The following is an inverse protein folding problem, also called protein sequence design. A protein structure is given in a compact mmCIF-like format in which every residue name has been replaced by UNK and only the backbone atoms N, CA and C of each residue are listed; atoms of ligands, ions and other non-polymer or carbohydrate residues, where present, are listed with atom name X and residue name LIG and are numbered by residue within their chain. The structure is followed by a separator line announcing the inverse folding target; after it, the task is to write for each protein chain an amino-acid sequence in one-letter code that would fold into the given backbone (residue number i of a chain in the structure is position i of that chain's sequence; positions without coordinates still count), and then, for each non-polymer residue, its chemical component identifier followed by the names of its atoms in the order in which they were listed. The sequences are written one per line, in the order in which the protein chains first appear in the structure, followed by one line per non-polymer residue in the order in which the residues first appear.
data_IF_313150092412
#
_entry.id   IF_313150092412
#
_cell.length_a   1.000
_cell.length_b   1.000
_cell.length_c   1.000
_cell.angle_alpha   90.00
_cell.angle_beta   90.00
_cell.angle_gamma   90.00
#
_symmetry.space_group_name_H-M   'P 1'
#
loop_
_entity.id
_entity.type
_entity.pdbx_description
1 polymer ?
#
# COMPACT_ATOMS: atom_id res chain seq x y z
N UNK A 1 -31.47 -25.82 -28.42
CA UNK A 1 -31.61 -24.35 -28.00
C UNK A 1 -30.92 -24.09 -26.68
N UNK A 2 -30.47 -24.91 -25.88
CA UNK A 2 -29.38 -24.25 -24.95
C UNK A 2 -27.96 -23.73 -25.33
N UNK A 3 -27.30 -24.98 -26.03
CA UNK A 3 -26.32 -24.56 -27.25
C UNK A 3 -25.94 -22.93 -27.74
N UNK A 4 -27.41 -23.05 -28.63
CA UNK A 4 -27.39 -21.77 -29.11
C UNK A 4 -27.37 -20.47 -28.29
N UNK A 5 -28.12 -20.69 -27.60
CA UNK A 5 -28.53 -19.44 -26.21
C UNK A 5 -26.87 -19.33 -26.11
N UNK A 6 -26.08 -20.01 -25.70
CA UNK A 6 -24.33 -20.36 -25.04
C UNK A 6 -23.41 -19.78 -25.81
N UNK A 7 -23.70 -20.03 -27.19
CA UNK A 7 -22.64 -19.42 -28.24
C UNK A 7 -23.27 -18.32 -28.12
N UNK A 8 -24.44 -17.56 -28.66
CA UNK A 8 -25.14 -16.29 -28.72
C UNK A 8 -24.31 -15.35 -27.68
N UNK A 9 -24.16 -15.60 -25.98
CA UNK A 9 -23.63 -15.37 -24.70
C UNK A 9 -22.55 -14.49 -24.90
N UNK A 10 -21.74 -15.94 -25.62
CA UNK A 10 -20.39 -15.82 -25.28
C UNK A 10 -19.76 -15.66 -26.63
N UNK A 11 -20.49 -14.97 -27.77
CA UNK A 11 -20.13 -13.42 -28.75
C UNK A 11 -20.36 -12.73 -28.49
N UNK A 12 -21.52 -12.46 -27.56
CA UNK A 12 -21.86 -11.13 -26.77
C UNK A 12 -20.86 -10.35 -26.06
N UNK A 13 -20.08 -11.30 -25.11
CA UNK A 13 -18.87 -11.22 -24.21
C UNK A 13 -17.28 -10.52 -24.84
N UNK A 14 -17.65 -11.64 -26.29
CA UNK A 14 -16.83 -11.14 -26.75
C UNK A 14 -16.03 -10.25 -27.34
N UNK A 15 -17.67 -9.58 -28.10
CA UNK A 15 -17.81 -8.00 -28.43
C UNK A 15 -17.61 -7.22 -27.62
N UNK A 16 -18.28 -7.43 -26.26
CA UNK A 16 -18.14 -6.32 -24.66
C UNK A 16 -16.87 -5.95 -24.62
N UNK A 17 -16.00 -7.26 -24.70
CA UNK A 17 -14.23 -6.93 -24.31
C UNK A 17 -13.83 -6.12 -25.53
N UNK A 18 -14.10 -6.42 -26.46
CA UNK A 18 -13.50 -5.95 -27.35
C UNK A 18 -13.51 -4.32 -27.83
N UNK A 19 -14.52 -3.98 -27.69
CA UNK A 19 -15.55 -2.55 -27.51
C UNK A 19 -14.87 -1.73 -26.29
N UNK A 20 -14.50 -2.72 -24.62
CA UNK A 20 -13.72 -1.89 -24.05
C UNK A 20 -12.28 -1.75 -23.79
N UNK A 21 -11.59 -2.91 -25.19
CA UNK A 21 -10.18 -2.97 -25.66
C UNK A 21 -10.09 -0.82 -26.18
N UNK A 22 -10.84 -1.23 -26.98
CA UNK A 22 -11.25 -0.19 -28.12
C UNK A 22 -11.27 0.83 -26.64
N UNK A 23 -12.04 1.24 -26.49
CA UNK A 23 -12.44 2.47 -25.53
C UNK A 23 -11.05 3.04 -24.32
N UNK A 24 -10.02 2.14 -24.38
CA UNK A 24 -8.70 2.57 -23.41
C UNK A 24 -7.77 3.55 -24.00
N UNK A 25 -8.16 3.52 -25.32
CA UNK A 25 -7.40 5.27 -26.48
C UNK A 25 -7.78 5.97 -25.55
N UNK A 26 -8.78 6.01 -24.51
CA UNK A 26 -9.41 7.83 -23.88
C UNK A 26 -9.11 7.47 -22.65
N UNK A 27 -8.24 6.58 -22.03
CA UNK A 27 -7.89 6.66 -20.88
C UNK A 27 -6.39 6.61 -20.54
N UNK A 28 -5.50 5.68 -21.74
CA UNK A 28 -4.45 5.51 -21.71
C UNK A 28 -3.70 6.20 -22.47
N UNK A 29 -2.24 6.98 -22.23
CA UNK A 29 -1.25 8.11 -22.89
C UNK A 29 -1.21 7.39 -23.75
N UNK A 30 -2.07 8.21 -25.37
CA UNK A 30 -1.43 8.23 -26.48
C UNK A 30 -0.19 8.32 -27.04
N UNK A 31 0.79 7.74 -26.43
CA UNK A 31 2.08 8.80 -26.57
C UNK A 31 3.25 7.40 -27.55
N UNK A 32 3.34 7.63 -28.59
CA UNK A 32 4.43 7.03 -29.39
C UNK A 32 6.26 6.97 -28.45
N UNK A 33 6.66 5.92 -28.60
CA UNK A 33 7.72 5.23 -28.13
C UNK A 33 8.93 7.02 -28.54
N UNK A 34 9.44 7.58 -27.40
CA UNK A 34 10.01 8.47 -27.21
C UNK A 34 11.62 8.35 -27.68
N UNK A 35 11.70 8.84 -28.90
CA UNK A 35 13.20 9.01 -29.40
C UNK A 35 14.30 9.85 -29.61
N UNK A 36 13.76 10.97 -28.82
CA UNK A 36 14.52 11.91 -28.18
C UNK A 36 14.10 12.10 -27.08
N UNK A 37 15.14 12.49 -25.92
CA UNK A 37 14.65 13.21 -24.45
C UNK A 37 14.06 14.33 -24.38
N UNK A 38 12.64 14.10 -24.03
CA UNK A 38 11.67 15.16 -23.89
C UNK A 38 11.65 15.18 -22.22
N UNK A 39 11.20 16.76 -22.20
CA UNK A 39 11.52 17.66 -21.01
C UNK A 39 10.24 17.55 -20.68
N UNK A 40 9.58 17.13 -21.41
CA UNK A 40 7.80 17.44 -20.54
C UNK A 40 7.67 17.66 -19.30
N UNK A 41 7.80 18.86 -18.70
CA UNK A 41 7.02 18.37 -17.30
C UNK A 41 5.51 17.95 -17.11
N UNK A 42 5.47 16.79 -16.47
CA UNK A 42 4.07 16.22 -16.16
C UNK A 42 2.86 16.89 -15.55
N UNK A 43 2.86 17.96 -15.30
CA UNK A 43 2.33 18.50 -14.52
C UNK A 43 2.18 19.99 -15.50
N UNK A 44 2.78 19.90 -16.52
CA UNK A 44 2.16 21.36 -17.37
C UNK A 44 0.63 21.75 -17.85
N UNK A 45 -0.18 20.65 -17.41
CA UNK A 45 -1.21 20.57 -17.81
C UNK A 45 -2.02 21.41 -16.58
N UNK A 46 -1.02 21.26 -15.13
CA UNK A 46 -1.26 22.27 -14.27
C UNK A 46 -0.53 23.50 -14.14
N UNK A 47 0.27 24.06 -14.72
CA UNK A 47 1.07 25.01 -14.40
C UNK A 47 0.32 26.49 -14.18
N UNK A 48 -1.44 26.76 -14.05
CA UNK A 48 -2.19 27.88 -13.83
C UNK A 48 -1.95 27.39 -12.36
N UNK A 49 -1.77 26.45 -11.80
CA UNK A 49 -2.09 26.37 -10.41
C UNK A 49 -0.48 26.65 -9.95
N UNK A 50 -0.24 26.39 -8.16
CA UNK A 50 0.77 26.46 -7.22
C UNK A 50 1.34 24.97 -7.15
N UNK A 51 2.36 24.76 -7.12
CA UNK A 51 3.30 23.28 -7.36
C UNK A 51 2.33 22.37 -5.66
N UNK A 52 2.33 22.61 -5.25
CA UNK A 52 1.44 21.98 -4.42
C UNK A 52 0.19 21.53 -4.59
N UNK A 53 -0.52 22.45 -5.22
CA UNK A 53 -2.20 22.46 -5.82
C UNK A 53 -2.29 21.90 -6.47
N UNK A 54 -0.93 22.18 -7.84
CA UNK A 54 -0.78 21.37 -9.45
C UNK A 54 -0.56 19.51 -8.88
N UNK A 55 0.06 19.16 -7.85
CA UNK A 55 0.39 17.59 -7.16
C UNK A 55 -0.44 17.21 -6.68
N UNK A 56 -1.66 17.89 -5.86
CA UNK A 56 -2.61 17.43 -5.61
C UNK A 56 -3.47 17.20 -6.46
N UNK A 57 -3.77 17.95 -7.34
CA UNK A 57 -4.84 17.67 -8.31
C UNK A 57 -4.38 16.31 -9.55
N UNK A 58 -2.70 16.77 -9.65
CA UNK A 58 -2.57 15.45 -10.96
C UNK A 58 -2.53 13.79 -9.98
N UNK A 59 -2.62 14.12 -8.68
CA UNK A 59 -2.72 12.90 -7.64
C UNK A 59 -4.36 12.10 -7.88
N UNK A 60 -4.99 13.31 -7.97
CA UNK A 60 -6.41 13.71 -7.99
C UNK A 60 -7.30 12.51 -9.09
N UNK A 61 -6.52 12.63 -10.11
CA UNK A 61 -6.69 12.57 -11.51
C UNK A 61 -6.05 11.06 -12.00
N UNK A 62 -5.03 11.17 -11.72
CA UNK A 62 -3.79 9.80 -11.61
C UNK A 62 -3.56 8.81 -11.02
N UNK A 63 -3.89 9.10 -9.19
CA UNK A 63 -3.57 7.90 -8.57
C UNK A 63 -1.97 8.03 -8.13
N UNK A 64 -1.24 8.97 -8.79
CA UNK A 64 0.24 8.84 -8.80
C UNK A 64 0.35 9.95 -7.96
N UNK A 65 0.99 9.32 -6.49
CA UNK A 65 1.62 10.37 -5.41
C UNK A 65 3.06 11.17 -5.84
N UNK A 66 2.35 12.57 -5.77
CA UNK A 66 3.83 13.45 -6.13
C UNK A 66 4.90 13.96 -5.04
N UNK A 67 4.18 13.55 -3.74
CA UNK A 67 5.31 13.31 -2.80
C UNK A 67 5.88 11.99 -2.14
N UNK A 68 7.05 11.32 -1.60
CA UNK A 68 7.44 10.23 -1.24
C UNK A 68 5.70 10.13 0.12
N UNK A 69 6.22 8.87 0.67
CA UNK A 69 5.53 9.16 2.24
C UNK A 69 6.29 9.34 3.36
N UNK A 70 5.77 9.83 4.26
CA UNK A 70 6.28 10.49 5.05
C UNK A 70 7.31 9.31 5.98
N UNK A 71 7.14 8.17 5.84
CA UNK A 71 8.25 6.73 6.72
C UNK A 71 9.24 7.23 5.81
N UNK A 72 9.30 8.00 4.76
CA UNK A 72 10.62 7.82 3.42
C UNK A 72 11.36 9.08 3.70
N UNK A 73 10.63 9.93 4.17
CA UNK A 73 11.41 11.26 4.84
C UNK A 73 11.90 11.01 6.01
N UNK A 74 11.40 10.15 7.01
CA UNK A 74 12.14 9.89 8.46
C UNK A 74 13.55 8.59 8.04
N UNK A 75 13.38 8.23 6.97
CA UNK A 75 14.31 7.15 7.04
C UNK A 75 15.61 7.39 6.27
N UNK A 76 15.02 8.76 5.34
CA UNK A 76 16.48 9.85 5.22
C UNK A 76 17.20 10.91 5.77
N UNK A 77 16.35 10.94 6.89
CA UNK A 77 16.93 11.80 8.23
C UNK A 77 17.68 11.10 8.71
N UNK A 78 17.41 9.35 9.29
CA UNK A 78 17.74 8.55 10.09
C UNK A 78 19.00 8.54 9.37
N UNK A 79 19.74 8.39 7.94
CA UNK A 79 20.76 8.14 6.97
C UNK A 79 21.40 9.01 7.28
N UNK A 80 21.09 10.51 7.29
CA UNK A 80 21.48 11.66 7.09
C UNK A 80 21.79 12.42 6.05
N UNK A 81 20.86 11.93 4.58
CA UNK A 81 20.49 12.48 3.94
C UNK A 81 19.96 13.56 3.92
N UNK A 82 18.93 14.15 4.94
CA UNK A 82 18.11 15.43 5.45
C UNK A 82 18.86 15.51 7.08
N UNK A 83 19.38 16.44 6.89
CA UNK A 83 20.07 16.48 8.69
C UNK A 83 18.60 18.04 9.78
N UNK A 84 19.27 18.21 10.44
CA UNK A 84 18.79 19.18 11.28
C UNK A 84 18.99 20.05 10.74
N UNK A 85 19.79 20.87 10.21
CA UNK A 85 19.64 22.09 9.43
C UNK A 85 18.87 21.98 7.66
N UNK A 86 18.36 21.28 7.32
CA UNK A 86 17.51 21.49 6.45
C UNK A 86 16.27 21.21 7.14
N UNK A 87 15.52 20.65 8.06
CA UNK A 87 14.51 21.18 9.06
C UNK A 87 14.50 22.39 9.30
N UNK A 88 15.63 22.97 10.20
CA UNK A 88 15.22 24.65 10.49
C UNK A 88 15.58 25.48 9.70
N UNK A 89 16.06 25.29 8.24
CA UNK A 89 16.65 26.11 7.34
C UNK A 89 14.38 26.37 6.85
N UNK A 90 13.43 25.40 6.40
CA UNK A 90 12.47 25.59 6.21
C UNK A 90 11.57 25.89 7.19
N UNK A 91 11.82 25.47 8.37
CA UNK A 91 11.14 26.04 9.73
C UNK A 91 11.11 28.01 9.90
N UNK A 92 12.16 28.15 9.66
CA UNK A 92 12.93 29.66 9.59
C UNK A 92 12.49 30.09 8.65
N UNK A 93 12.43 29.81 7.53
CA UNK A 93 12.25 30.71 6.00
C UNK A 93 10.81 30.58 5.86
N UNK A 94 9.63 29.79 6.09
CA UNK A 94 8.18 30.08 5.99
C UNK A 94 7.69 30.78 6.90
N UNK A 95 7.24 32.08 6.65
CA UNK A 95 6.75 33.18 7.18
C UNK A 95 5.56 32.20 8.09
N UNK A 96 4.47 31.50 7.13
CA UNK A 96 3.43 31.18 7.31
C UNK A 96 2.99 30.33 8.57
N UNK A 97 4.57 29.46 8.83
CA UNK A 97 4.33 28.59 10.20
C UNK A 97 4.38 29.41 11.13
N UNK A 98 4.86 30.75 11.11
CA UNK A 98 5.08 31.29 12.57
C UNK A 98 5.93 31.04 13.60
N UNK A 99 6.95 30.21 13.07
CA UNK A 99 7.58 28.82 14.10
C UNK A 99 8.47 29.48 14.98
N UNK A 100 8.86 30.57 15.56
CA UNK A 100 9.73 31.22 16.40
C UNK A 100 8.21 31.55 17.46
N UNK A 101 7.15 31.68 17.14
CA UNK A 101 5.67 31.36 18.27
C UNK A 101 5.98 30.79 19.45
N UNK A 102 5.87 31.43 20.54
CA UNK A 102 5.83 30.76 22.07
C UNK A 102 4.53 29.60 22.18
N UNK A 103 4.36 28.99 22.38
CA UNK A 103 3.43 28.42 22.84
C UNK A 103 3.10 28.08 23.85
N UNK A 104 4.11 27.88 25.02
CA UNK A 104 4.31 28.00 26.85
C UNK A 104 5.66 28.01 27.29
N UNK A 105 5.30 28.85 28.30
CA UNK A 105 6.21 28.91 29.06
C UNK A 105 6.16 27.80 30.45
N UNK A 106 7.22 26.98 30.74
CA UNK A 106 7.22 26.11 31.73
C UNK A 106 8.39 26.33 32.52
N UNK A 107 8.36 27.20 33.87
CA UNK A 107 9.27 26.87 34.79
C UNK A 107 10.78 27.74 33.93
N UNK A 108 10.26 28.60 33.04
CA UNK A 108 11.56 29.47 32.56
C UNK A 108 11.99 29.00 31.19
N UNK A 109 11.34 27.58 30.66
CA UNK A 109 11.75 27.25 29.29
C UNK A 109 10.72 27.72 28.43
N UNK A 110 10.78 28.22 27.50
CA UNK A 110 9.77 28.61 26.24
C UNK A 110 9.64 27.62 25.38
N UNK A 111 8.74 27.10 25.21
CA UNK A 111 8.20 25.72 24.34
C UNK A 111 7.84 26.35 22.91
N UNK A 112 8.36 26.54 22.36
CA UNK A 112 8.18 27.29 20.31
C UNK A 112 7.32 26.24 19.71
N UNK A 113 6.65 27.00 18.58
CA UNK A 113 5.72 25.83 17.49
C UNK A 113 6.77 25.02 16.85
N UNK A 114 8.33 26.07 16.77
CA UNK A 114 9.66 25.04 15.82
C UNK A 114 9.52 23.48 16.71
N UNK A 115 10.13 23.20 17.99
CA UNK A 115 10.08 22.54 18.38
C UNK A 115 8.51 20.96 18.61
N UNK A 116 7.72 21.55 18.21
CA UNK A 116 5.89 20.95 17.88
C UNK A 116 6.24 20.36 16.33
N UNK A 117 6.56 21.06 15.64
CA UNK A 117 6.40 21.07 14.09
C UNK A 117 7.76 19.74 13.28
N UNK A 118 8.95 20.29 14.56
CA UNK A 118 10.13 19.39 14.40
C UNK A 118 9.72 17.70 14.97
N UNK A 119 9.49 17.44 16.71
CA UNK A 119 8.83 16.70 16.67
C UNK A 119 7.82 15.89 15.95
N UNK A 120 6.66 16.10 15.58
CA UNK A 120 5.77 16.05 14.05
C UNK A 120 6.17 15.37 12.99
N UNK A 121 7.67 16.08 12.34
CA UNK A 121 8.40 15.78 11.48
C UNK A 121 8.95 14.37 11.65
N UNK A 122 9.67 13.94 12.94
CA UNK A 122 10.84 13.53 12.75
C UNK A 122 10.20 12.09 13.64
N UNK A 123 9.10 12.31 14.23
CA UNK A 123 7.89 10.86 15.17
C UNK A 123 6.93 10.56 15.06
N UNK A 124 6.75 9.65 14.52
CA UNK A 124 5.43 9.13 14.04
C UNK A 124 4.46 9.13 15.38
N UNK A 125 3.36 10.11 15.21
CA UNK A 125 2.20 9.64 16.28
C UNK A 125 1.04 9.16 15.61
N UNK A 126 1.07 8.20 15.17
CA UNK A 126 -0.13 7.31 14.56
C UNK A 126 -0.86 6.50 16.02
N UNK A 127 -2.17 7.07 15.65
CA UNK A 127 -2.59 6.09 16.80
C UNK A 127 -2.52 4.55 16.61
N UNK A 128 -2.47 4.03 18.03
CA UNK A 128 -2.27 2.37 18.04
C UNK A 128 -3.48 2.02 18.44
N UNK A 129 -3.76 0.52 18.39
CA UNK A 129 -4.74 -0.06 18.64
C UNK A 129 -4.53 -0.92 20.13
N UNK A 130 -5.30 -0.85 21.05
CA UNK A 130 -4.86 -1.35 22.54
C UNK A 130 -3.98 -2.83 22.04
N UNK A 131 -4.48 -3.98 21.40
CA UNK A 131 -2.83 -4.85 20.94
C UNK A 131 -2.47 -4.32 20.57
N UNK A 132 -1.93 -3.49 20.04
CA UNK A 132 -0.54 -3.05 19.63
C UNK A 132 0.25 -2.35 21.05
N UNK A 133 -0.95 -1.68 21.40
CA UNK A 133 0.20 -1.05 23.00
C UNK A 133 0.35 -2.18 23.98
N UNK A 134 -0.56 -3.16 23.76
CA UNK A 134 -0.49 -4.24 25.12
C UNK A 134 0.73 -5.02 24.54
N UNK A 135 1.46 -5.34 23.15
CA UNK A 135 2.48 -6.11 22.50
C UNK A 135 3.95 -5.11 22.59
N UNK A 136 3.43 -3.42 22.56
CA UNK A 136 4.53 -2.26 22.45
C UNK A 136 4.97 -2.71 24.20
N UNK A 137 4.27 -3.09 25.22
CA UNK A 137 4.49 -2.82 26.83
C UNK A 137 5.27 -4.22 27.19
N UNK A 138 4.79 -5.34 26.40
CA UNK A 138 5.54 -6.63 26.71
C UNK A 138 6.56 -6.71 26.36
N UNK A 139 7.00 -6.88 25.03
CA UNK A 139 7.68 -6.85 24.09
C UNK A 139 8.91 -6.00 23.83
N UNK A 140 8.43 -4.54 24.25
CA UNK A 140 9.39 -3.51 23.80
C UNK A 140 9.58 -2.83 24.94
N UNK A 141 9.16 -3.20 25.87
CA UNK A 141 9.51 -2.70 27.42
C UNK A 141 8.67 -1.01 27.44
N UNK A 142 8.20 -0.63 26.48
CA UNK A 142 8.17 0.94 25.98
C UNK A 142 7.50 2.23 27.54
N UNK A 143 6.94 1.27 28.76
CA UNK A 143 6.67 1.96 29.89
C UNK A 143 8.37 1.94 31.13
N UNK A 144 8.58 1.35 30.21
CA UNK A 144 10.08 1.13 31.84
C UNK A 144 11.32 1.11 30.69
N UNK A 145 11.43 1.20 29.33
CA UNK A 145 12.91 1.54 28.94
C UNK A 145 12.76 3.12 28.22
N UNK A 146 13.52 3.64 27.61
CA UNK A 146 13.78 4.79 26.19
C UNK A 146 13.64 4.06 25.36
N UNK A 147 12.71 4.20 24.25
CA UNK A 147 13.46 3.90 22.57
C UNK A 147 14.66 4.13 22.18
N UNK A 148 14.62 3.47 21.40
CA UNK A 148 16.28 3.64 20.67
C UNK A 148 16.24 4.84 19.73
N UNK A 149 15.71 5.63 19.35
CA UNK A 149 15.18 6.57 18.37
C UNK A 149 15.16 7.93 19.54
N UNK A 150 14.75 7.72 20.65
CA UNK A 150 15.32 9.22 21.70
C UNK A 150 16.63 9.21 21.58
N UNK A 151 17.27 10.28 21.77
CA UNK A 151 18.60 10.67 21.57
C UNK A 151 19.16 10.81 22.45
N UNK A 152 20.41 10.67 23.05
CA UNK A 152 20.78 10.14 24.11
C UNK A 152 21.14 11.66 25.19
N UNK A 153 21.22 13.04 24.70
CA UNK A 153 20.80 13.57 25.24
C UNK A 153 19.42 14.05 26.13
N UNK A 154 18.29 13.81 25.28
CA UNK A 154 17.12 14.07 25.58
C UNK A 154 16.56 13.03 26.64
N UNK A 155 17.66 11.74 26.90
CA UNK A 155 17.32 10.96 27.74
C UNK A 155 18.35 11.53 28.82
N UNK A 156 19.40 11.87 28.83
CA UNK A 156 19.81 12.48 30.11
C UNK A 156 19.30 13.75 30.54
N UNK A 157 18.81 14.69 30.30
CA UNK A 157 17.93 15.68 30.04
C UNK A 157 16.40 15.17 31.08
N UNK A 158 16.14 13.98 30.78
CA UNK A 158 14.84 13.54 31.37
C UNK A 158 15.19 13.15 32.95
N UNK A 159 16.33 12.34 32.81
CA UNK A 159 16.52 11.70 34.50
C UNK A 159 17.33 12.91 35.30
N UNK A 160 17.88 13.82 34.94
CA UNK A 160 18.51 14.76 35.14
C UNK A 160 16.85 15.64 35.77
N UNK A 161 16.21 15.45 35.18
CA UNK A 161 14.80 16.69 35.68
C UNK A 161 14.59 15.42 36.50
N UNK A 162 14.20 14.40 36.51
CA UNK A 162 13.16 13.62 37.29
C UNK A 162 14.08 13.12 38.83
N UNK A 163 15.43 13.49 39.07
CA UNK A 163 16.08 13.61 39.96
C UNK A 163 16.28 14.45 41.07
N UNK A 164 15.52 15.73 40.28
CA UNK A 164 14.66 16.57 41.30
C UNK A 164 13.79 16.11 42.07
N UNK A 165 12.99 14.78 41.73
CA UNK A 165 11.94 13.86 42.90
C UNK A 165 12.59 12.97 43.23
N UNK A 166 13.60 12.70 43.49
CA UNK A 166 14.56 11.28 44.24
C UNK A 166 14.59 10.09 43.10
N UNK A 167 14.07 10.56 41.99
CA UNK A 167 13.56 9.41 41.27
C UNK A 167 15.02 8.97 40.35
N UNK A 168 15.56 7.85 40.38
CA UNK A 168 16.93 7.49 39.75
C UNK A 168 16.78 6.31 38.44
N UNK A 169 16.38 5.23 39.03
CA UNK A 169 15.99 4.64 37.78
C UNK A 169 14.96 5.27 36.56
N UNK A 170 15.53 4.94 35.17
CA UNK A 170 14.95 4.47 34.06
C UNK A 170 13.53 4.23 33.98
N UNK A 171 13.32 3.35 34.75
CA UNK A 171 12.13 2.59 34.82
C UNK A 171 10.62 3.55 35.06
N UNK A 172 11.62 4.63 36.49
CA UNK A 172 10.91 5.23 37.25
C UNK A 172 10.35 6.69 36.76
N UNK A 173 11.64 7.29 35.97
CA UNK A 173 11.20 8.35 34.82
C UNK A 173 10.23 8.09 34.00
N UNK A 174 10.26 6.74 33.69
CA UNK A 174 9.26 6.84 32.67
C UNK A 174 7.91 6.38 33.19
N UNK A 175 7.50 6.05 34.00
CA UNK A 175 6.54 5.40 34.83
C UNK A 175 6.09 6.97 35.27
N UNK A 176 6.77 7.50 35.79
CA UNK A 176 6.21 9.09 36.27
C UNK A 176 5.95 9.94 35.22
N UNK A 177 6.79 10.08 34.08
CA UNK A 177 6.07 10.80 32.99
C UNK A 177 4.74 10.21 32.30
N UNK A 178 4.48 9.19 32.02
CA UNK A 178 3.45 8.15 31.60
C UNK A 178 2.31 8.79 32.49
N UNK A 179 2.24 8.66 33.51
CA UNK A 179 1.22 8.50 34.66
C UNK A 179 1.56 10.26 34.95
N UNK A 180 1.77 11.50 34.70
CA UNK A 180 1.58 12.83 34.34
C UNK A 180 1.11 13.38 32.97
N UNK A 181 1.53 12.61 32.07
CA UNK A 181 0.70 12.66 31.13
C UNK A 181 -0.85 11.85 30.93
N UNK A 182 -1.11 11.12 31.82
CA UNK A 182 -2.45 10.25 31.49
C UNK A 182 -2.95 11.31 32.70
N UNK A 183 -3.20 11.98 33.75
CA UNK A 183 -3.18 12.58 34.92
C UNK A 183 -3.65 14.59 33.98
N UNK A 184 -2.68 14.45 33.11
CA UNK A 184 -3.11 16.19 32.41
C UNK A 184 -3.70 15.91 31.09
N UNK A 185 -3.99 14.61 30.65
CA UNK A 185 -5.00 14.12 29.15
C UNK A 185 -6.60 13.97 30.26
N UNK A 186 -6.61 13.53 31.40
CA UNK A 186 -7.68 13.09 32.05
C UNK A 186 -8.05 11.62 31.59
N UNK A 187 -7.02 11.03 31.57
CA UNK A 187 -6.87 9.59 30.66
C UNK A 187 -6.57 8.56 31.97
N UNK A 188 -6.78 8.65 33.09
CA UNK A 188 -6.66 8.01 33.80
C UNK A 188 -7.50 6.77 34.23
N UNK A 189 -8.87 6.79 33.78
CA UNK A 189 -10.13 5.67 33.49
C UNK A 189 -10.32 4.75 32.50
N UNK A 190 -9.45 5.19 31.57
CA UNK A 190 -8.77 4.05 30.13
C UNK A 190 -8.21 3.05 30.48
N UNK A 191 -7.10 2.66 31.29
CA UNK A 191 -6.35 1.61 31.61
C UNK A 191 -6.70 0.19 32.02
N UNK A 192 -8.19 0.53 32.73
CA UNK A 192 -8.95 -0.75 33.17
C UNK A 192 -9.90 -1.44 32.21
N UNK A 193 -9.24 -2.80 32.16
CA UNK A 193 -10.51 -3.46 31.52
C UNK A 193 -10.25 -4.95 32.17
N UNK A 194 -11.11 -5.40 32.39
CA UNK A 194 -11.75 -6.87 33.26
C UNK A 194 -9.79 -7.88 33.12
N UNK A 195 -9.51 -8.05 31.58
CA UNK A 195 -8.61 -8.94 31.29
C UNK A 195 -7.06 -8.43 31.80
N UNK A 196 -7.26 -6.60 31.86
CA UNK A 196 -5.72 -6.35 32.84
C UNK A 196 -5.57 -6.70 34.13
N UNK A 197 -6.50 -7.53 35.00
CA UNK A 197 -6.53 -8.17 36.31
C UNK A 197 -5.14 -9.27 36.60
N UNK A 198 -4.94 -9.91 35.30
CA UNK A 198 -4.16 -11.30 35.36
C UNK A 198 -2.49 -11.31 35.56
N UNK A 199 -2.15 -9.60 35.20
CA UNK A 199 -0.67 -9.49 35.54
C UNK A 199 -0.22 -8.15 35.66
N UNK A 200 -1.35 -8.07 37.29
CA UNK A 200 -0.57 -6.58 38.16
C UNK A 200 0.30 -6.92 38.82
N UNK A 201 1.69 -6.27 39.23
CA UNK A 201 2.36 -6.13 40.20
C UNK A 201 1.30 -6.34 41.38
N UNK A 202 2.17 -7.53 42.63
CA UNK A 202 1.38 -7.52 44.13
C UNK A 202 1.01 -6.13 44.67
N UNK A 203 1.43 -5.33 44.70
CA UNK A 203 1.62 -4.09 45.65
C UNK A 203 0.19 -3.56 44.73
N UNK A 204 -0.14 -3.39 43.34
CA UNK A 204 -1.15 -2.23 42.78
C UNK A 204 -2.22 -2.84 42.53
N UNK A 205 -2.55 -4.61 43.02
CA UNK A 205 -3.46 -5.30 42.92
C UNK A 205 -4.70 -5.14 44.30
N UNK A 206 -3.74 -5.12 45.85
CA UNK A 206 -3.98 -4.80 46.69
C UNK A 206 -5.29 -3.62 46.94
N UNK A 207 -4.70 -2.22 46.90
CA UNK A 207 -5.28 -1.25 46.53
C UNK A 207 -6.18 -1.39 45.83
N UNK A 208 -6.99 -1.90 44.16
CA UNK A 208 -7.39 -1.73 43.11
C UNK A 208 -8.60 -2.56 43.35
N UNK A 209 -8.30 -4.20 44.15
CA UNK A 209 -8.90 -4.77 44.54
C UNK A 209 -10.13 -4.92 45.81
N UNK A 210 -9.75 -3.52 46.46
CA UNK A 210 -10.38 -2.87 48.09
C UNK A 210 -11.23 -2.25 47.25
N UNK A 211 -11.13 -1.01 45.78
CA UNK A 211 -12.24 -0.36 45.40
C UNK A 211 -13.39 -0.86 44.97
N UNK A 212 -13.00 -2.19 43.90
CA UNK A 212 -13.67 -3.19 43.01
C UNK A 212 -14.27 -3.99 43.49
N UNK A 213 -13.92 -4.63 44.93
CA UNK A 213 -14.92 -5.59 45.69
C UNK A 213 -16.44 -4.83 45.96
N UNK A 214 -16.45 -3.90 45.81
CA UNK A 214 -17.84 -2.95 46.24
C UNK A 214 -18.94 -2.89 44.42
N UNK A 215 -18.38 -3.46 44.01
CA UNK A 215 -19.00 -2.84 42.06
C UNK A 215 -18.82 -4.25 41.43
N UNK A 216 -20.10 -5.32 41.89
CA UNK A 216 -20.77 -6.26 41.12
C UNK A 216 -20.15 -7.36 40.19
N UNK A 217 -20.95 -8.35 40.71
CA UNK A 217 -20.88 -9.66 39.99
C UNK A 217 -21.38 -10.11 38.83
N UNK A 218 -20.69 -11.33 37.71
CA UNK A 218 -21.18 -11.71 36.69
C UNK A 218 -19.45 -11.11 35.06
N UNK A 219 -18.99 -12.46 35.39
CA UNK A 219 -18.17 -12.41 34.00
C UNK A 219 -18.21 -13.86 33.08
N UNK A 220 -18.51 -13.69 31.92
CA UNK A 220 -18.19 -14.52 30.67
C UNK A 220 -18.71 -14.03 29.80
N UNK A 221 -20.19 -13.27 30.21
CA UNK A 221 -20.72 -12.58 28.47
C UNK A 221 -20.15 -11.58 27.44
N UNK A 222 -19.68 -11.21 28.50
CA UNK A 222 -19.16 -9.91 27.49
C UNK A 222 -17.83 -9.80 26.40
N UNK A 223 -17.13 -11.21 26.98
CA UNK A 223 -16.23 -11.91 26.04
C UNK A 223 -16.38 -12.46 25.11
N UNK A 224 -17.18 -13.18 24.91
CA UNK A 224 -18.58 -13.46 23.99
C UNK A 224 -19.06 -12.62 22.95
N UNK A 225 -19.51 -11.78 23.72
CA UNK A 225 -20.58 -10.86 22.55
C UNK A 225 -19.02 -10.13 21.65
N UNK A 226 -17.76 -9.92 22.26
CA UNK A 226 -17.32 -8.84 21.43
C UNK A 226 -16.07 -9.59 20.46
N UNK A 227 -16.17 -10.91 21.04
CA UNK A 227 -15.93 -11.93 19.60
C UNK A 227 -17.13 -11.97 18.57
N UNK A 228 -18.26 -12.04 18.73
CA UNK A 228 -18.89 -11.80 17.96
C UNK A 228 -19.22 -10.76 17.27
N UNK A 229 -18.75 -10.32 17.51
CA UNK A 229 -19.34 -8.47 17.13
C UNK A 229 -17.96 -8.24 16.19
N UNK A 230 -16.62 -8.55 16.34
CA UNK A 230 -15.44 -8.20 15.75
C UNK A 230 -15.71 -8.95 14.22
N UNK A 231 -15.70 -10.69 14.70
CA UNK A 231 -15.43 -11.34 13.35
C UNK A 231 -17.23 -10.87 12.50
N UNK A 232 -18.32 -10.26 12.86
CA UNK A 232 -19.06 -10.46 11.86
C UNK A 232 -18.89 -8.54 11.52
N UNK A 233 -17.86 -7.55 12.10
CA UNK A 233 -17.43 -6.76 11.38
C UNK A 233 -16.44 -6.84 10.71
N UNK A 234 -15.75 -7.92 10.62
CA UNK A 234 -14.65 -8.29 9.70
C UNK A 234 -15.50 -8.98 8.69
N UNK A 235 -16.06 -9.73 8.77
CA UNK A 235 -17.23 -10.02 7.90
C UNK A 235 -17.70 -9.26 6.61
N UNK A 236 -18.43 -7.84 7.19
CA UNK A 236 -18.74 -7.19 6.69
C UNK A 236 -17.74 -6.48 5.61
N UNK A 237 -16.89 -6.07 6.29
CA UNK A 237 -15.23 -5.09 5.64
C UNK A 237 -14.95 -6.16 4.72
N UNK A 238 -14.89 -7.30 4.49
CA UNK A 238 -14.55 -8.11 3.50
C UNK A 238 -15.65 -8.37 2.43
N UNK A 239 -16.63 -8.20 2.71
CA UNK A 239 -17.87 -8.20 1.60
C UNK A 239 -17.69 -7.02 0.93
N UNK A 240 -17.34 -6.11 1.80
CA UNK A 240 -17.54 -4.67 0.85
C UNK A 240 -16.26 -4.57 0.08
N UNK A 241 -15.02 -5.28 0.28
CA UNK A 241 -13.64 -5.10 -0.38
C UNK A 241 -14.06 -6.27 -0.95
N UNK A 242 -14.58 -7.41 -1.59
CA UNK A 242 -14.73 -8.31 -2.45
C UNK A 242 -15.63 -7.53 -3.20
N UNK A 243 -16.63 -7.18 -2.68
CA UNK A 243 -17.67 -6.64 -3.88
C UNK A 243 -17.03 -5.34 -4.55
N UNK A 244 -15.57 -4.57 -3.90
CA UNK A 244 -15.07 -3.66 -5.00
C UNK A 244 -14.14 -4.00 -6.12
N UNK A 245 -13.85 -5.59 -5.96
CA UNK A 245 -13.37 -5.94 -6.69
C UNK A 245 -13.95 -5.77 -8.38
N UNK A 246 -13.05 -5.44 -9.35
CA UNK A 246 -14.17 -5.40 -10.34
C UNK A 246 -14.15 -3.94 -10.62
N UNK A 247 -14.51 -2.87 -9.30
CA UNK A 247 -15.27 -1.57 -10.02
C UNK A 247 -14.35 -0.66 -9.06
N UNK A 248 -13.66 -0.99 -8.16
CA UNK A 248 -12.57 0.51 -7.28
C UNK A 248 -11.43 -0.41 -7.46
N UNK A 249 -11.06 -1.54 -7.44
CA UNK A 249 -9.82 -2.54 -6.88
C UNK A 249 -9.62 -3.31 -8.01
N UNK A 250 -8.42 -4.07 -8.34
CA UNK A 250 -7.58 -5.01 -8.79
C UNK A 250 -7.56 -6.47 -7.93
N UNK A 251 -7.76 -7.69 -8.18
CA UNK A 251 -7.02 -8.80 -7.33
C UNK A 251 -6.07 -8.45 -6.71
N UNK A 252 -4.63 -7.59 -6.98
CA UNK A 252 -3.49 -7.81 -6.99
C UNK A 252 -3.57 -6.28 -5.57
N UNK A 253 -4.35 -5.54 -6.32
CA UNK A 253 -4.51 -3.89 -5.04
C UNK A 253 -5.77 -4.67 -3.95
N UNK A 254 -6.70 -5.58 -3.74
CA UNK A 254 -7.17 -6.27 -2.76
C UNK A 254 -6.06 -6.90 -2.27
N UNK A 255 -5.55 -7.96 -2.47
CA UNK A 255 -4.76 -8.96 -1.63
C UNK A 255 -3.67 -8.35 -1.23
N UNK A 256 -2.93 -6.63 -1.62
CA UNK A 256 -2.05 -5.70 -0.96
C UNK A 256 -3.23 -5.23 0.46
N UNK A 257 -4.20 -4.77 0.29
CA UNK A 257 -4.95 -3.88 1.65
C UNK A 257 -5.20 -5.13 2.52
N UNK A 258 -5.16 -6.39 2.47
CA UNK A 258 -5.50 -7.53 3.20
C UNK A 258 -4.52 -8.49 3.72
N UNK A 259 -3.25 -8.07 2.72
CA UNK A 259 -1.74 -9.00 3.41
C UNK A 259 -0.73 -7.97 3.31
N UNK A 260 -0.42 -6.48 3.12
CA UNK A 260 0.06 -5.69 3.20
C UNK A 260 1.41 -6.19 1.97
N UNK A 261 1.41 -6.87 1.20
CA UNK A 261 1.96 -7.77 -0.12
C UNK A 261 1.54 -7.02 -1.15
N UNK A 262 2.16 -6.20 -1.90
CA UNK A 262 2.07 -5.50 -3.22
C UNK A 262 2.57 -7.03 -4.10
N UNK A 263 1.92 -7.50 -5.11
CA UNK A 263 2.28 -8.66 -6.26
C UNK A 263 2.93 -8.05 -7.39
N UNK A 264 2.85 -6.47 -7.83
CA UNK A 264 2.76 -5.97 -8.45
C UNK A 264 4.39 -5.88 -8.57
N UNK A 265 5.40 -5.55 -7.05
CA UNK A 265 6.50 -5.31 -6.84
C UNK A 265 7.44 -6.87 -7.90
N UNK A 266 6.75 -7.79 -7.66
CA UNK A 266 7.02 -8.89 -8.74
C UNK A 266 6.91 -9.25 -9.99
N UNK A 267 5.54 -9.02 -10.40
CA UNK A 267 4.80 -8.83 -11.99
C UNK A 267 5.42 -7.75 -12.56
N UNK A 268 5.45 -6.63 -12.43
CA UNK A 268 5.99 -5.56 -12.97
C UNK A 268 7.42 -5.96 -13.78
N UNK A 269 8.40 -5.99 -12.99
CA UNK A 269 9.93 -6.83 -13.80
C UNK A 269 9.60 -7.57 -14.93
N UNK A 270 8.84 -8.78 -14.80
CA UNK A 270 8.42 -9.39 -15.42
C UNK A 270 8.12 -9.40 -16.91
N UNK A 271 6.69 -8.60 -16.37
CA UNK A 271 6.19 -7.97 -17.57
C UNK A 271 6.67 -6.58 -18.10
N UNK A 272 7.63 -6.02 -17.68
CA UNK A 272 8.71 -4.86 -18.78
C UNK A 272 9.54 -5.62 -19.33
N UNK A 273 9.51 -6.50 -18.90
CA UNK A 273 10.98 -7.16 -19.78
C UNK A 273 10.23 -7.88 -20.60
N UNK A 274 9.51 -8.55 -20.82
CA UNK A 274 8.80 -8.77 -22.52
C UNK A 274 8.05 -8.01 -22.87
N UNK A 275 7.54 -6.72 -22.70
CA UNK A 275 6.65 -5.88 -23.46
C UNK A 275 8.34 -4.37 -24.10
N UNK A 276 9.30 -4.86 -23.46
CA UNK A 276 10.09 -3.86 -23.88
C UNK A 276 10.95 -4.78 -24.75
N UNK A 277 11.11 -5.70 -24.73
CA UNK A 277 11.82 -6.78 -25.94
C UNK A 277 10.68 -6.80 -27.18
N UNK A 278 9.87 -6.73 -26.58
CA UNK A 278 8.64 -7.05 -27.70
C UNK A 278 8.24 -6.07 -28.78
N UNK A 279 8.58 -4.91 -28.39
CA UNK A 279 8.44 -3.30 -28.59
C UNK A 279 9.83 -2.56 -29.23
N UNK A 280 10.94 -3.11 -29.10
CA UNK A 280 12.30 -2.80 -29.00
C UNK A 280 12.42 -2.83 -30.59
N UNK A 281 11.53 -3.52 -31.73
CA UNK A 281 11.71 -3.25 -32.82
C UNK A 281 13.30 -3.81 -33.68
N UNK A 282 13.90 -4.74 -32.75
CA UNK A 282 15.21 -5.11 -33.36
C UNK A 282 16.38 -4.12 -32.73
N UNK A 283 16.38 -3.62 -31.64
CA UNK A 283 16.95 -2.11 -31.91
C UNK A 283 18.26 -2.73 -30.58
N UNK A 284 17.74 -3.82 -29.92
CA UNK A 284 18.27 -4.78 -29.25
C UNK A 284 19.14 -5.66 -30.13
N UNK A 285 20.66 -6.15 -29.34
CA UNK A 285 21.67 -7.43 -30.38
C UNK A 285 21.03 -8.72 -30.00
N UNK A 286 19.79 -9.13 -29.28
CA UNK A 286 19.25 -9.54 -28.87
C UNK A 286 17.85 -9.91 -29.15
N UNK A 287 17.17 -10.96 -30.43
CA UNK A 287 16.15 -10.74 -30.99
C UNK A 287 15.21 -10.96 -30.14
N UNK A 288 13.91 -10.65 -29.78
CA UNK A 288 12.62 -11.65 -29.36
C UNK A 288 12.37 -12.22 -30.47
N UNK A 289 12.01 -13.61 -29.99
CA UNK A 289 11.56 -15.06 -30.66
C UNK A 289 10.13 -14.85 -31.70
N UNK A 290 10.23 -14.61 -32.65
CA UNK A 290 9.10 -14.68 -33.93
C UNK A 290 8.30 -13.77 -33.14
N UNK A 291 8.40 -12.77 -33.62
CA UNK A 291 7.37 -11.61 -33.19
C UNK A 291 6.40 -11.18 -34.12
N UNK A 292 6.40 -12.78 -35.00
CA UNK A 292 5.39 -12.54 -36.39
C UNK A 292 3.79 -13.55 -35.67
N UNK A 293 4.20 -14.24 -34.71
CA UNK A 293 3.27 -14.56 -33.82
C UNK A 293 2.50 -13.88 -33.17
N UNK A 294 2.57 -12.75 -32.95
CA UNK A 294 1.60 -11.84 -32.17
C UNK A 294 2.59 -11.90 -30.61
N UNK A 295 2.60 -11.11 -29.34
CA UNK A 295 3.12 -10.93 -28.11
C UNK A 295 2.52 -12.14 -27.34
N UNK A 296 0.93 -12.24 -27.46
CA UNK A 296 0.93 -13.54 -26.45
C UNK A 296 1.43 -14.88 -26.42
N UNK A 297 1.42 -15.10 -28.27
CA UNK A 297 1.83 -16.62 -28.76
C UNK A 297 3.40 -16.75 -28.20
N UNK A 298 3.92 -15.49 -28.19
CA UNK A 298 5.91 -15.68 -28.73
C UNK A 298 5.62 -15.47 -27.01
N UNK A 299 5.60 -14.74 -26.22
CA UNK A 299 5.45 -14.78 -24.35
C UNK A 299 5.33 -16.26 -23.88
N UNK A 300 3.78 -16.71 -24.46
CA UNK A 300 3.63 -17.73 -24.24
C UNK A 300 5.07 -18.65 -24.64
N UNK A 301 5.67 -18.85 -25.98
CA UNK A 301 6.62 -19.98 -26.13
C UNK A 301 7.75 -19.72 -25.21
N UNK A 302 8.28 -18.57 -24.70
CA UNK A 302 9.25 -17.99 -24.10
C UNK A 302 9.27 -18.65 -22.47
N UNK A 303 8.08 -18.42 -21.81
CA UNK A 303 7.04 -18.27 -20.51
C UNK A 303 7.35 -19.94 -20.39
N UNK A 304 7.84 -20.84 -21.51
CA UNK A 304 7.91 -22.35 -20.74
C UNK A 304 9.87 -22.35 -20.78
N UNK A 305 10.25 -21.58 -21.27
CA UNK A 305 11.75 -22.30 -21.41
C UNK A 305 12.34 -20.94 -20.15
N UNK A 306 11.20 -20.10 -19.49
CA UNK A 306 11.92 -18.74 -18.56
C UNK A 306 12.40 -19.50 -17.66
N UNK A 307 13.06 -19.16 -16.89
CA UNK A 307 13.68 -19.75 -15.09
C UNK A 307 13.09 -18.83 -13.77
N UNK A 308 11.89 -17.83 -14.63
CA UNK A 308 11.08 -17.18 -14.11
C UNK A 308 10.58 -17.66 -12.37
N UNK A 309 9.99 -18.66 -13.02
CA UNK A 309 9.37 -19.46 -12.30
C UNK A 309 9.85 -20.10 -11.16
N UNK A 310 11.03 -20.36 -11.47
CA UNK A 310 12.18 -21.14 -10.57
C UNK A 310 12.53 -19.95 -9.58
N UNK A 311 12.88 -18.80 -10.07
CA UNK A 311 13.24 -17.29 -9.27
C UNK A 311 11.84 -16.89 -7.93
N UNK A 312 10.67 -17.01 -9.20
CA UNK A 312 9.36 -16.23 -8.93
C UNK A 312 8.61 -17.86 -7.33
N UNK A 313 9.40 -18.64 -7.38
CA UNK A 313 8.43 -19.79 -6.07
C UNK A 313 7.33 -19.56 -7.53
N UNK A 314 7.10 -20.17 -8.49
CA UNK A 314 5.57 -20.06 -9.37
C UNK A 314 5.40 -21.42 -9.38
N UNK A 315 4.20 -21.72 -8.58
CA UNK A 315 3.82 -23.43 -8.85
C UNK A 315 3.25 -23.39 -9.95
N UNK A 316 2.78 -24.73 -10.28
CA UNK A 316 2.30 -25.24 -11.26
C UNK A 316 2.42 -24.32 -12.68
N UNK A 317 3.40 -23.34 -13.02
CA UNK A 317 3.91 -22.74 -13.88
C UNK A 317 3.68 -23.15 -15.16
N UNK A 318 4.71 -24.26 -15.48
CA UNK A 318 4.19 -24.70 -16.80
C UNK A 318 3.15 -25.70 -16.98
N UNK A 319 2.34 -26.49 -16.11
CA UNK A 319 1.52 -26.37 -16.95
C UNK A 319 0.03 -25.75 -16.85
N UNK A 320 0.25 -24.66 -16.19
CA UNK A 320 -0.63 -23.58 -16.28
C UNK A 320 -0.71 -22.74 -17.83
N UNK A 321 0.81 -22.85 -18.19
CA UNK A 321 1.07 -22.28 -19.48
C UNK A 321 0.68 -23.29 -20.34
N UNK A 322 0.64 -24.25 -20.50
CA UNK A 322 0.08 -25.72 -21.65
C UNK A 322 -0.86 -25.66 -21.33
N UNK A 323 -1.67 -25.23 -20.29
CA UNK A 323 -3.29 -25.47 -20.37
C UNK A 323 -4.21 -23.88 -21.23
N UNK A 324 -3.54 -22.66 -21.40
CA UNK A 324 -3.83 -21.77 -21.97
C UNK A 324 -4.42 -22.06 -23.45
N UNK A 325 -4.93 -21.27 -23.66
CA UNK A 325 -5.54 -21.31 -25.04
C UNK A 325 -5.04 -20.96 -26.10
N UNK A 326 -4.66 -20.93 -27.34
CA UNK A 326 -4.36 -20.34 -28.42
C UNK A 326 -4.61 -18.80 -28.84
N UNK A 327 -6.02 -18.27 -28.55
CA UNK A 327 -6.95 -17.35 -28.75
C UNK A 327 -6.23 -16.46 -27.69
N UNK A 328 -5.84 -15.39 -27.60
CA UNK A 328 -5.62 -14.64 -26.24
C UNK A 328 -6.38 -13.95 -26.05
N UNK A 329 -8.03 -13.81 -26.45
CA UNK A 329 -9.42 -13.27 -26.14
C UNK A 329 -9.92 -14.17 -25.41
N UNK A 330 -9.62 -15.27 -26.03
CA UNK A 330 -10.27 -17.07 -24.90
C UNK A 330 -9.53 -17.50 -23.29
N UNK A 331 -8.48 -16.94 -23.97
CA UNK A 331 -7.50 -16.50 -22.15
C UNK A 331 -7.84 -16.01 -21.19
N UNK A 332 -8.16 -14.48 -22.12
CA UNK A 332 -8.59 -13.12 -20.95
C UNK A 332 -9.69 -13.77 -20.56
N UNK A 333 -10.58 -14.42 -21.85
CA UNK A 333 -12.33 -14.76 -20.98
C UNK A 333 -12.60 -16.10 -19.40
N UNK A 334 -11.27 -16.91 -19.74
CA UNK A 334 -10.59 -17.92 -19.07
C UNK A 334 -10.14 -17.16 -17.73
N UNK A 335 -9.42 -16.38 -18.07
CA UNK A 335 -8.75 -15.78 -16.59
C UNK A 335 -9.95 -15.16 -15.69
N UNK A 336 -10.43 -13.74 -16.34
CA UNK A 336 -11.73 -13.29 -15.44
C UNK A 336 -12.13 -14.42 -14.73
N UNK A 337 -13.20 -15.42 -15.73
CA UNK A 337 -14.36 -16.20 -15.19
C UNK A 337 -13.24 -17.15 -13.51
N UNK A 338 -12.12 -17.34 -13.79
CA UNK A 338 -11.03 -17.90 -12.84
C UNK A 338 -10.72 -17.24 -11.24
N UNK A 339 -10.79 -15.63 -11.68
CA UNK A 339 -10.96 -14.90 -10.92
C UNK A 339 -12.13 -14.49 -10.05
N UNK A 340 -13.31 -14.58 -10.00
CA UNK A 340 -14.22 -15.14 -9.68
C UNK A 340 -15.10 -13.55 -10.18
N UNK A 341 -14.82 -12.65 -10.54
CA UNK A 341 -15.41 -11.08 -10.72
C UNK A 341 -16.72 -11.65 -11.66
N UNK A 342 -17.53 -11.01 -11.05
CA UNK A 342 -18.82 -10.65 -11.68
C UNK A 342 -18.52 -9.93 -13.44
N UNK A 343 -19.83 -10.94 -14.43
CA UNK A 343 -19.19 -10.43 -15.73
C UNK A 343 -19.53 -8.47 -15.78
N UNK A 344 -20.34 -8.65 -15.20
CA UNK A 344 -20.86 -6.99 -15.64
C UNK A 344 -19.73 -5.75 -15.19
N UNK A 345 -18.56 -6.20 -14.07
CA UNK A 345 -17.36 -6.03 -13.75
C UNK A 345 -16.09 -6.02 -14.66
N UNK A 346 -16.06 -7.07 -15.59
CA UNK A 346 -14.77 -6.68 -16.58
C UNK A 346 -14.29 -5.81 -17.10
N UNK A 347 -15.19 -5.19 -17.48
CA UNK A 347 -14.98 -4.37 -18.15
C UNK A 347 -14.14 -3.29 -17.88
N UNK A 348 -14.49 -2.49 -16.32
CA UNK A 348 -14.03 -1.80 -15.90
C UNK A 348 -12.37 -2.94 -14.78
N UNK A 349 -12.68 -4.24 -14.43
CA UNK A 349 -11.24 -4.46 -14.09
C UNK A 349 -10.22 -4.66 -15.25
N UNK A 350 -10.31 -4.89 -16.33
CA UNK A 350 -9.76 -4.83 -17.70
C UNK A 350 -9.17 -3.56 -17.78
N UNK A 351 -9.95 -2.09 -17.70
CA UNK A 351 -9.26 -1.13 -17.78
C UNK A 351 -8.40 -0.39 -16.35
N UNK A 352 -8.78 -1.14 -15.11
CA UNK A 352 -7.97 -0.96 -14.11
C UNK A 352 -6.62 -2.31 -14.34
N UNK A 353 -6.54 -3.12 -15.03
CA UNK A 353 -5.57 -3.89 -15.17
C UNK A 353 -4.45 -3.14 -16.42
N UNK A 354 -4.68 -2.39 -17.25
CA UNK A 354 -3.87 -1.37 -18.10
C UNK A 354 -3.84 -0.42 -17.59
N UNK A 355 -4.30 -0.02 -16.29
CA UNK A 355 -3.89 1.55 -15.73
C UNK A 355 -2.73 0.60 -14.70
N UNK A 356 -2.24 -0.63 -14.23
CA UNK A 356 -1.55 -0.86 -13.32
C UNK A 356 0.36 -0.44 -13.84
N UNK A 357 0.25 -0.31 -15.23
CA UNK A 357 1.19 0.13 -16.14
C UNK A 357 0.88 1.06 -17.48
N UNK A 358 0.48 2.05 -16.70
CA UNK A 358 0.10 2.82 -17.57
C UNK A 358 0.88 3.66 -18.89
N UNK A 359 1.88 3.62 -18.48
CA UNK A 359 3.05 4.20 -19.58
C UNK A 359 3.00 3.13 -20.96
N UNK A 360 3.41 1.92 -20.60
CA UNK A 360 3.63 0.30 -21.10
C UNK A 360 2.02 0.21 -21.75
N UNK A 361 1.03 -0.11 -21.33
CA UNK A 361 -0.42 -0.04 -21.76
C UNK A 361 -0.25 0.98 -22.88
N UNK A 362 0.08 1.95 -22.63
CA UNK A 362 -0.34 3.14 -23.69
C UNK A 362 0.20 3.20 -24.75
N UNK A 363 1.94 2.83 -24.69
CA UNK A 363 2.77 2.49 -25.69
C UNK A 363 2.43 1.72 -26.68
N UNK A 364 1.69 0.35 -25.68
CA UNK A 364 1.33 -1.05 -26.56
C UNK A 364 0.10 -0.82 -27.49
N UNK A 365 -0.68 -0.40 -26.91
CA UNK A 365 -1.81 0.11 -27.49
C UNK A 365 -1.86 1.33 -28.83
N UNK A 366 -0.79 2.37 -29.11
CA UNK A 366 -0.12 3.19 -29.20
C UNK A 366 -0.01 2.49 -30.65
N UNK A 367 1.37 1.32 -30.55
CA UNK A 367 1.71 0.94 -31.49
C UNK A 367 0.23 -0.17 -32.05
N UNK A 368 -0.68 -0.82 -31.10
CA UNK A 368 -1.26 -1.98 -32.14
C UNK A 368 -1.96 -0.73 -32.89
N UNK A 369 -2.52 0.39 -32.66
CA UNK A 369 -3.15 1.33 -33.81
C UNK A 369 -2.46 1.84 -34.77
N UNK A 370 -1.12 2.11 -34.62
CA UNK A 370 -0.01 3.37 -35.71
C UNK A 370 0.44 2.60 -36.55
N UNK A 371 0.61 1.06 -36.15
CA UNK A 371 1.86 0.78 -36.36
C UNK A 371 2.03 0.21 -38.03
N UNK A 372 2.49 0.25 -38.95
CA UNK A 372 2.62 -1.00 -39.88
C UNK A 372 2.65 -2.18 -39.53
N UNK A 373 3.29 -2.43 -38.30
CA UNK A 373 3.82 -3.80 -37.85
C UNK A 373 1.99 -5.06 -37.48
N UNK A 374 1.98 -5.91 -38.27
CA UNK A 374 0.83 -6.98 -38.45
C UNK A 374 0.94 -7.49 -36.70
N UNK A 375 1.48 -7.57 -35.63
CA UNK A 375 1.35 -8.25 -34.97
C UNK A 375 1.52 -7.64 -33.60
N UNK A 376 0.99 -6.58 -33.07
CA UNK A 376 1.17 -6.09 -32.01
C UNK A 376 -0.72 -5.69 -31.83
N UNK A 377 -1.19 -5.86 -30.74
CA UNK A 377 -2.50 -6.17 -30.54
C UNK A 377 -3.08 -6.03 -29.15
N UNK A 378 -3.48 -5.37 -28.16
CA UNK A 378 -3.77 -4.81 -27.01
C UNK A 378 -4.25 -6.22 -26.27
N UNK A 379 -5.02 -6.68 -27.04
CA UNK A 379 -5.93 -8.61 -26.57
C UNK A 379 -4.78 -9.18 -26.01
N UNK A 380 -3.51 -9.18 -26.43
CA UNK A 380 -2.24 -9.66 -26.29
C UNK A 380 -1.64 -9.42 -24.96
N UNK A 381 -1.56 -8.71 -24.78
CA UNK A 381 -0.58 -7.54 -23.44
C UNK A 381 -1.89 -7.94 -22.33
N UNK A 382 -3.15 -7.55 -22.71
CA UNK A 382 -3.89 -7.48 -21.05
C UNK A 382 -4.24 -9.35 -21.05
N UNK A 383 -3.93 -9.94 -21.97
CA UNK A 383 -4.11 -11.62 -21.25
C UNK A 383 -2.98 -11.77 -20.82
N UNK A 384 -1.84 -11.58 -21.19
CA UNK A 384 -0.45 -11.63 -20.19
C UNK A 384 -0.50 -10.70 -18.88
N UNK A 385 -0.85 -10.01 -18.62
CA UNK A 385 -1.08 -9.75 -17.60
C UNK A 385 -2.03 -9.88 -16.92
N UNK A 386 -3.41 -10.64 -17.48
CA UNK A 386 -4.04 -11.30 -16.07
C UNK A 386 -3.57 -12.67 -16.02
N UNK A 387 -3.12 -13.74 -16.99
CA UNK A 387 -2.47 -14.66 -16.58
C UNK A 387 -1.27 -14.26 -15.01
N UNK A 388 -0.21 -13.32 -15.83
CA UNK A 388 0.66 -13.09 -14.52
C UNK A 388 -0.51 -12.72 -13.30
N UNK A 389 -1.21 -11.57 -13.21
CA UNK A 389 -1.84 -11.19 -11.93
C UNK A 389 -2.22 -13.14 -11.18
N UNK A 390 -3.42 -13.52 -11.93
CA UNK A 390 -3.28 -15.25 -11.52
C UNK A 390 -2.60 -15.58 -10.52
N UNK A 391 -1.36 -15.79 -11.19
CA UNK A 391 0.11 -16.63 -11.16
C UNK A 391 0.35 -16.24 -9.93
N UNK A 392 0.76 -14.34 -9.63
CA UNK A 392 1.19 -14.20 -8.17
C UNK A 392 0.07 -13.85 -7.41
N UNK A 393 -0.98 -13.94 -7.68
CA UNK A 393 -1.66 -13.86 -6.39
C UNK A 393 -2.05 -15.07 -6.04
N UNK A 394 -1.64 -15.88 -6.91
CA UNK A 394 -1.99 -17.80 -6.03
C UNK A 394 -0.86 -17.74 -5.51
N UNK A 395 0.63 -17.34 -5.82
CA UNK A 395 1.51 -17.72 -5.07
C UNK A 395 1.57 -16.96 -3.85
N UNK A 396 1.41 -15.83 -3.98
CA UNK A 396 1.18 -14.78 -2.56
C UNK A 396 -0.37 -15.49 -1.62
N UNK A 397 -1.44 -15.97 -1.98
CA UNK A 397 -2.09 -16.88 -1.44
C UNK A 397 -2.22 -18.87 -0.76
N UNK A 398 -0.92 -19.11 -1.56
CA UNK A 398 0.00 -20.33 -1.42
C UNK A 398 0.63 -20.19 -0.32
N UNK A 399 1.22 -19.40 0.52
CA UNK A 399 2.19 -19.04 1.19
C UNK A 399 1.44 -19.54 2.73
#
# INVERSE_FOLDING_TARGET
MKTAKAENKTQDIREELLETIEHLEHILPGQAPIRDFVHHNTLHGFQHLDFTDAIAEARRITGAGGYLPQEKYREYFKQGRIDESDIDNVLENDESLSSADIIADIDGRELTKKEIYRAALLFDFKPITRSQLHWLIQEKHVLSRFQQDIAERSREQLIKAAGKHDLTSETDVIDELWSSCLQKLDLEHFIVHPEDMTDLSANSAEAMINDLASAEQGDDSYQVLMHHLVRKKGERLLSKQLDSIGSEHTLGEFLKSITGEDILNDLRPVIIRHVGLFLDGGMAAWPYIDRTKGFYNTWRAIAKQDLTSVFEDLRDWHDTIDGLADDPLETMIFELRRTGVPEEKWAHYIERIALELPGWAGMFLWHANNSDEPNINMVDYLAVCLVLERLFAQRLCGR
#
